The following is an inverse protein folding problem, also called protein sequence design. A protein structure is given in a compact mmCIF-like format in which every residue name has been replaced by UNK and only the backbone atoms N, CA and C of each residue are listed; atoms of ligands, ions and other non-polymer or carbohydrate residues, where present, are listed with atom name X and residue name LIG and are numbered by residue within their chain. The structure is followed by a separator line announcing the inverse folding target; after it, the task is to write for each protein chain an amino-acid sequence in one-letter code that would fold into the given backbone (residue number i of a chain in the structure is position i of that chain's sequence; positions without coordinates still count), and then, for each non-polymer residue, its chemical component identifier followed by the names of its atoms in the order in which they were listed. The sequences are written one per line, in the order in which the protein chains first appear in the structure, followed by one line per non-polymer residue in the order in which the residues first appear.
data_IF_004128880667
#
_entry.id   IF_004128880667
#
_cell.length_a   1.000
_cell.length_b   1.000
_cell.length_c   1.000
_cell.angle_alpha   90.00
_cell.angle_beta   90.00
_cell.angle_gamma   90.00
#
_symmetry.space_group_name_H-M   'P 1'
#
loop_
_entity.id
_entity.type
_entity.pdbx_description
1 polymer ?
#
# COMPACT_ATOMS: atom_id res chain seq x y z
N UNK A 1 6.51 -8.27 30.16
CA UNK A 1 6.99 -7.29 29.60
C UNK A 1 7.53 -6.85 28.33
N UNK A 2 9.06 -7.55 28.49
CA UNK A 2 9.89 -7.60 26.93
C UNK A 2 9.24 -8.40 26.10
N UNK A 3 9.12 -9.54 26.14
CA UNK A 3 8.33 -10.02 24.59
C UNK A 3 7.13 -9.68 24.36
N UNK A 4 6.32 -8.83 24.97
CA UNK A 4 5.41 -7.61 24.21
C UNK A 4 6.23 -6.88 23.31
N UNK A 5 6.77 -6.41 24.21
CA UNK A 5 7.65 -4.96 23.50
C UNK A 5 7.87 -5.22 22.05
N UNK A 6 8.96 -6.48 22.20
CA UNK A 6 9.51 -6.87 20.68
C UNK A 6 8.64 -7.44 19.90
N UNK A 7 7.76 -8.26 19.93
CA UNK A 7 6.73 -8.23 18.70
C UNK A 7 5.93 -7.26 17.73
N UNK A 8 5.70 -6.27 18.59
CA UNK A 8 5.03 -5.21 17.63
C UNK A 8 6.24 -4.45 17.09
N UNK A 9 7.56 -3.94 18.18
CA UNK A 9 8.25 -3.38 17.04
C UNK A 9 8.87 -3.36 15.75
N UNK A 10 9.19 -5.09 15.93
CA UNK A 10 9.17 -5.51 14.48
C UNK A 10 8.13 -5.37 13.36
N UNK A 11 6.89 -5.25 13.86
CA UNK A 11 6.00 -4.60 12.76
C UNK A 11 6.36 -3.28 12.31
N UNK A 12 6.29 -2.72 13.51
CA UNK A 12 6.55 -1.32 13.12
C UNK A 12 8.02 -0.78 12.37
N UNK A 13 9.13 -1.59 12.49
CA UNK A 13 10.21 -1.31 11.60
C UNK A 13 10.01 -2.12 10.37
N UNK A 14 9.35 -2.68 10.24
CA UNK A 14 9.02 -3.34 8.92
C UNK A 14 7.96 -2.43 8.26
N UNK A 15 7.14 -1.97 8.72
CA UNK A 15 6.12 -0.55 8.40
C UNK A 15 7.23 0.54 8.00
N UNK A 16 8.36 0.90 8.98
CA UNK A 16 9.17 2.28 8.47
C UNK A 16 9.69 2.06 7.25
N UNK A 17 10.58 0.48 7.04
CA UNK A 17 11.77 -0.08 5.91
C UNK A 17 10.22 0.01 4.88
N UNK A 18 9.38 -0.47 4.55
CA UNK A 18 8.31 -0.70 3.55
C UNK A 18 8.26 0.97 2.86
N UNK A 19 7.30 1.98 3.90
CA UNK A 19 7.75 3.08 3.61
C UNK A 19 8.42 3.55 2.86
N UNK A 20 9.63 3.63 3.52
CA UNK A 20 10.87 4.47 3.01
C UNK A 20 11.39 3.79 1.84
N UNK A 21 11.35 2.28 1.93
CA UNK A 21 11.93 1.67 0.37
C UNK A 21 10.80 2.01 -0.78
N UNK A 22 9.47 2.06 -0.61
CA UNK A 22 8.40 2.77 -1.98
C UNK A 22 8.70 3.89 -1.86
N UNK A 23 9.11 5.08 -0.99
CA UNK A 23 9.17 6.28 -1.04
C UNK A 23 10.49 6.69 -1.67
N UNK A 24 11.49 6.15 -1.63
CA UNK A 24 12.55 6.24 -2.84
C UNK A 24 12.43 5.40 -3.94
N UNK A 25 11.91 4.47 -4.19
CA UNK A 25 11.65 4.11 -4.95
C UNK A 25 10.19 4.58 -6.42
N UNK A 26 10.26 5.69 -5.95
CA UNK A 26 9.03 6.33 -6.51
C UNK A 26 10.04 7.73 -6.67
N UNK A 27 10.97 8.35 -5.98
CA UNK A 27 11.52 9.21 -6.42
C UNK A 27 12.00 8.94 -8.20
N UNK A 28 11.97 10.04 -8.90
CA UNK A 28 12.86 9.94 -10.46
C UNK A 28 13.15 11.43 -10.41
N UNK A 29 13.93 11.71 -11.33
CA UNK A 29 14.64 12.62 -12.44
C UNK A 29 14.75 13.59 -13.73
N UNK A 30 14.32 14.83 -13.80
CA UNK A 30 14.41 14.92 -15.10
C UNK A 30 15.15 14.16 -16.05
N UNK A 31 16.21 13.88 -16.10
CA UNK A 31 17.04 13.45 -16.58
C UNK A 31 16.45 12.03 -16.81
N UNK A 32 15.58 11.16 -15.92
CA UNK A 32 15.55 9.72 -16.01
C UNK A 32 14.18 10.24 -17.26
N UNK A 33 13.49 10.95 -17.40
CA UNK A 33 12.57 11.31 -18.38
C UNK A 33 12.90 11.24 -19.87
N UNK A 34 14.00 12.17 -19.70
CA UNK A 34 14.81 12.74 -21.18
C UNK A 34 15.18 11.10 -21.66
N UNK A 35 15.45 10.00 -20.98
CA UNK A 35 15.72 8.97 -21.67
C UNK A 35 17.55 8.55 -21.27
N UNK A 36 17.94 9.75 -20.39
CA UNK A 36 19.53 9.26 -20.32
C UNK A 36 19.95 8.43 -19.48
N UNK A 37 19.03 8.37 -18.79
CA UNK A 37 19.31 6.93 -17.38
C UNK A 37 18.44 5.85 -17.79
N UNK A 38 18.30 4.94 -18.69
CA UNK A 38 17.69 4.37 -18.63
C UNK A 38 18.00 2.86 -17.91
N UNK A 39 19.06 2.51 -17.48
CA UNK A 39 19.86 1.50 -16.85
C UNK A 39 18.75 1.69 -14.87
N UNK A 40 19.00 3.33 -14.47
CA UNK A 40 18.47 3.27 -13.52
C UNK A 40 17.35 3.34 -13.30
N UNK A 41 16.42 3.99 -14.27
CA UNK A 41 14.68 3.67 -14.79
C UNK A 41 14.82 2.29 -14.51
N UNK A 42 14.84 1.54 -15.26
CA UNK A 42 14.66 0.24 -15.17
C UNK A 42 14.73 -0.40 -13.75
N UNK A 43 16.12 -0.21 -13.03
CA UNK A 43 16.49 -0.55 -11.71
C UNK A 43 15.08 0.03 -10.91
N UNK A 44 15.03 0.99 -11.09
CA UNK A 44 14.37 2.11 -9.79
C UNK A 44 12.63 1.02 -10.02
N UNK A 45 12.16 1.33 -11.69
CA UNK A 45 10.79 0.79 -11.61
C UNK A 45 10.48 -1.04 -11.50
N UNK A 46 11.77 -1.84 -11.25
CA UNK A 46 11.57 -3.08 -10.62
C UNK A 46 11.52 -3.00 -9.26
N UNK A 47 12.19 -2.20 -8.58
CA UNK A 47 12.04 -1.48 -6.86
C UNK A 47 10.84 -1.52 -7.08
N UNK A 48 10.32 -0.38 -7.35
CA UNK A 48 8.88 0.60 -7.34
C UNK A 48 7.92 -0.81 -7.52
N UNK A 49 7.96 -1.34 -8.52
CA UNK A 49 6.70 -2.51 -8.44
C UNK A 49 7.50 -3.32 -7.44
N UNK A 50 8.09 -3.66 -6.75
CA UNK A 50 8.11 -4.78 -5.92
C UNK A 50 7.29 -3.95 -4.73
N UNK A 51 7.93 -3.24 -4.05
CA UNK A 51 7.81 -2.27 -2.91
C UNK A 51 6.46 -1.39 -2.95
N UNK A 52 5.77 -1.69 -4.21
CA UNK A 52 4.65 -0.69 -3.98
C UNK A 52 3.68 -1.87 -4.48
N UNK A 53 3.39 -3.28 -4.31
CA UNK A 53 3.04 -4.15 -4.64
C UNK A 53 2.10 -4.08 -3.88
N UNK A 54 0.80 -4.44 -4.06
CA UNK A 54 -0.27 -4.73 -2.75
C UNK A 54 0.19 -5.49 -1.97
N UNK A 55 0.31 -6.74 -2.65
CA UNK A 55 0.60 -7.88 -1.27
C UNK A 55 1.61 -7.44 -0.51
N UNK A 56 2.82 -7.14 -0.79
CA UNK A 56 3.90 -6.37 0.07
C UNK A 56 3.11 -5.42 1.61
N UNK A 57 1.94 -4.69 0.42
CA UNK A 57 1.86 -4.03 1.82
C UNK A 57 0.86 -4.73 2.77
N UNK A 58 0.25 -5.18 2.12
CA UNK A 58 -1.53 -6.41 2.96
C UNK A 58 -0.43 -7.42 3.66
N UNK A 59 1.06 -7.79 3.65
CA UNK A 59 1.59 -8.85 4.81
C UNK A 59 1.61 -7.32 5.80
N UNK A 60 1.94 -6.83 5.70
CA UNK A 60 1.79 -5.94 7.04
C UNK A 60 0.92 -6.51 8.22
N UNK A 61 -0.64 -6.06 7.60
CA UNK A 61 -1.89 -6.09 8.16
C UNK A 61 -1.75 -7.61 8.39
N UNK A 62 -1.68 -8.59 7.82
CA UNK A 62 -1.34 -10.16 7.87
C UNK A 62 -0.73 -10.35 9.94
N UNK A 63 0.43 -9.72 9.61
CA UNK A 63 1.70 -9.75 10.62
C UNK A 63 1.10 -9.42 12.10
N UNK A 64 0.24 -8.03 11.79
CA UNK A 64 0.43 -7.18 12.68
C UNK A 64 -1.08 -7.83 13.42
N UNK A 65 -2.15 -8.49 12.60
CA UNK A 65 -2.62 -8.95 13.66
C UNK A 65 -2.82 -11.27 13.81
N UNK A 66 -1.91 -11.17 13.22
CA UNK A 66 -1.42 -12.77 13.71
C UNK A 66 -0.64 -12.57 15.55
N UNK A 67 0.06 -11.65 15.31
CA UNK A 67 0.42 -11.47 16.93
C UNK A 67 -0.31 -10.59 18.05
N UNK A 68 -1.24 -10.31 18.03
CA UNK A 68 -2.52 -10.10 18.35
C UNK A 68 -3.71 -10.86 18.97
N UNK A 69 -3.40 -11.81 18.83
CA UNK A 69 -4.08 -13.10 19.39
C UNK A 69 -5.54 -13.09 20.34
N UNK A 70 -5.67 -12.06 19.27
CA UNK A 70 -7.57 -11.60 19.93
C UNK A 70 -7.79 -11.02 18.39
N UNK A 71 -9.27 -11.32 17.70
CA UNK A 71 -9.36 -10.96 16.44
C UNK A 71 -10.37 -9.51 16.69
N UNK A 72 -10.58 -8.59 17.52
CA UNK A 72 -10.82 -7.12 17.73
C UNK A 72 -9.25 -6.49 17.64
N UNK A 73 -8.55 -7.39 18.51
CA UNK A 73 -6.68 -6.75 18.57
C UNK A 73 -6.49 -6.51 17.16
N UNK A 74 -6.10 -7.77 16.52
CA UNK A 74 -6.19 -8.31 14.86
C UNK A 74 -6.82 -7.45 14.06
N UNK A 75 -7.98 -7.09 14.45
CA UNK A 75 -8.50 -6.30 13.09
C UNK A 75 -7.85 -4.56 13.41
N UNK A 76 -7.91 -3.65 14.85
CA UNK A 76 -7.36 -2.64 15.25
C UNK A 76 -5.98 -2.80 14.80
N UNK A 77 -5.35 -3.68 14.72
CA UNK A 77 -3.80 -3.69 14.66
C UNK A 77 -3.82 -3.96 13.41
N UNK A 78 -4.05 -4.67 12.36
CA UNK A 78 -4.19 -4.84 11.10
C UNK A 78 -4.34 -3.24 10.22
N UNK A 79 -5.55 -2.50 10.70
CA UNK A 79 -5.65 -1.38 10.11
C UNK A 79 -4.34 -0.16 10.52
N UNK A 80 -4.57 -0.35 11.91
CA UNK A 80 -3.52 0.61 12.34
C UNK A 80 -2.22 0.68 11.91
N UNK A 81 -1.94 -0.23 11.69
CA UNK A 81 -0.15 -0.67 10.77
C UNK A 81 -0.23 -0.41 9.34
N UNK A 82 -1.32 -0.43 8.38
CA UNK A 82 -1.75 0.01 7.16
C UNK A 82 -1.92 1.34 6.95
N UNK A 83 -2.67 2.16 8.04
CA UNK A 83 -2.38 3.72 8.34
C UNK A 83 -0.88 4.26 8.49
N UNK A 84 -0.62 3.81 9.59
CA UNK A 84 0.86 3.73 10.21
C UNK A 84 1.70 3.68 8.85
N UNK A 85 1.82 2.93 7.80
CA UNK A 85 2.64 2.63 6.72
C UNK A 85 2.33 3.85 5.57
N UNK A 86 1.09 4.19 5.71
CA UNK A 86 0.75 4.76 4.45
C UNK A 86 1.14 6.22 5.00
N UNK A 87 1.00 7.10 6.49
CA UNK A 87 1.09 8.11 7.22
C UNK A 87 2.94 8.21 7.43
N UNK A 88 3.72 6.82 7.16
CA UNK A 88 5.01 7.36 7.01
C UNK A 88 5.90 7.58 5.55
N UNK A 89 4.91 6.64 4.44
CA UNK A 89 4.93 7.35 3.83
C UNK A 89 5.25 8.45 2.94
N UNK A 90 3.26 8.77 3.12
CA UNK A 90 3.52 10.49 2.34
C UNK A 90 3.90 11.56 3.52
N UNK A 91 3.65 11.39 4.90
CA UNK A 91 4.85 12.10 5.75
C UNK A 91 5.93 12.57 5.85
N UNK A 92 7.05 10.99 5.22
CA UNK A 92 8.20 11.96 4.92
C UNK A 92 8.63 12.21 3.67
N UNK A 93 7.67 11.89 2.87
CA UNK A 93 7.38 12.18 1.53
C UNK A 93 7.27 13.76 1.76
N UNK A 94 6.07 14.03 2.12
CA UNK A 94 6.29 15.33 2.06
C UNK A 94 7.19 16.38 2.89
N UNK A 95 7.89 16.03 4.31
CA UNK A 95 8.76 16.16 4.97
C UNK A 95 9.83 16.88 4.26
N UNK A 96 10.39 16.11 3.11
CA UNK A 96 11.95 15.64 2.50
C UNK A 96 11.48 16.71 1.16
N UNK A 97 10.26 17.17 0.97
CA UNK A 97 9.77 17.78 -0.31
C UNK A 97 9.34 16.82 -1.41
N UNK A 98 9.33 15.80 -1.28
CA UNK A 98 8.90 14.79 -2.47
C UNK A 98 7.42 15.06 -2.76
N UNK A 99 6.57 15.23 -1.90
CA UNK A 99 4.97 15.19 -1.80
C UNK A 99 4.67 17.09 -1.59
N UNK A 100 3.39 17.17 -2.77
CA UNK A 100 3.14 18.81 -2.10
C UNK A 100 1.82 18.74 -0.83
N UNK A 101 1.54 19.99 -0.93
CA UNK A 101 0.87 19.75 0.84
C UNK A 101 -0.62 19.52 1.16
N UNK A 102 -0.98 19.27 -0.31
CA UNK A 102 -2.40 18.34 -0.76
C UNK A 102 -2.20 16.48 -0.64
N UNK A 103 -0.99 16.01 -0.40
CA UNK A 103 -1.08 14.72 -0.88
C UNK A 103 -1.57 13.84 -0.08
N UNK A 104 -1.97 14.06 1.42
CA UNK A 104 -2.71 13.44 1.87
C UNK A 104 -4.46 13.57 1.63
N UNK A 105 -4.40 14.51 1.21
CA UNK A 105 -5.86 14.56 0.54
C UNK A 105 -6.13 13.83 -0.79
N UNK A 106 -5.08 14.01 -1.99
CA UNK A 106 -5.16 13.77 -3.05
C UNK A 106 -5.26 11.84 -2.77
N UNK A 107 -4.76 11.08 -1.87
CA UNK A 107 -4.64 10.39 -1.28
C UNK A 107 -5.71 9.47 -0.92
N UNK A 108 -6.82 10.15 0.25
CA UNK A 108 -7.77 9.95 1.31
C UNK A 108 -8.54 8.80 0.48
N UNK A 109 -8.20 8.42 -0.66
CA UNK A 109 -8.91 7.09 -0.91
C UNK A 109 -7.96 5.82 -0.41
N UNK A 110 -6.81 5.88 -0.34
CA UNK A 110 -6.12 5.02 0.23
C UNK A 110 -5.74 4.65 1.57
N UNK A 111 -6.17 5.57 2.37
CA UNK A 111 -6.53 5.71 3.93
C UNK A 111 -7.27 4.92 3.97
N UNK A 112 -8.56 5.00 3.64
CA UNK A 112 -10.11 4.73 3.66
C UNK A 112 -9.95 3.14 3.34
N UNK A 113 -9.25 2.75 2.04
CA UNK A 113 -8.88 1.38 1.89
C UNK A 113 -7.76 0.81 2.60
N UNK A 114 -6.86 1.07 3.37
CA UNK A 114 -6.31 0.85 4.44
C UNK A 114 -7.34 0.23 5.67
N UNK A 115 -7.83 1.37 6.14
CA UNK A 115 -9.15 0.85 7.40
C UNK A 115 -9.88 -0.11 6.92
N UNK A 116 -10.16 -0.33 5.87
CA UNK A 116 -11.48 -0.88 5.35
C UNK A 116 -11.34 -2.36 4.93
N UNK A 117 -10.05 -2.72 4.07
CA UNK A 117 -9.77 -3.86 3.72
C UNK A 117 -8.21 -4.55 5.08
N UNK A 118 -7.47 -3.45 5.25
CA UNK A 118 -6.34 -4.39 6.38
C UNK A 118 -7.02 -4.73 7.83
N UNK A 119 -8.49 -4.55 8.18
CA UNK A 119 -8.72 -4.85 9.19
C UNK A 119 -9.57 -6.19 9.30
N UNK A 120 -10.03 -6.26 8.21
CA UNK A 120 -10.35 -8.05 7.95
C UNK A 120 -9.24 -8.96 7.22
N UNK A 121 -7.82 -8.50 6.71
CA UNK A 121 -6.92 -9.18 6.90
C UNK A 121 -6.00 -9.19 7.83
N UNK A 122 -6.18 -8.25 9.24
CA UNK A 122 -5.77 -8.75 10.27
C UNK A 122 -6.26 -10.05 11.08
N UNK A 123 -7.38 -10.12 11.28
CA UNK A 123 -8.69 -11.25 11.86
C UNK A 123 -7.84 -12.77 10.52
N UNK A 124 -7.05 -12.32 9.32
CA UNK A 124 -6.96 -13.59 8.70
C UNK A 124 -6.23 -14.71 8.96
N UNK A 125 -5.28 -14.05 9.98
CA UNK A 125 -4.43 -15.25 10.65
C UNK A 125 -4.57 -15.03 12.60
N UNK A 126 -5.20 -13.77 12.73
CA UNK A 126 -5.66 -13.57 14.35
C UNK A 126 -6.42 -14.55 14.17
N UNK A 127 -7.31 -15.26 13.79
CA UNK A 127 -8.43 -16.06 14.45
C UNK A 127 -7.87 -17.54 14.12
N UNK A 128 -7.27 -17.58 13.59
CA UNK A 128 -6.37 -19.40 13.25
C UNK A 128 -7.71 -20.16 12.76
N UNK A 129 -7.96 -19.40 11.98
CA UNK A 129 -9.29 -20.45 11.20
C UNK A 129 -9.34 -20.61 9.93
N UNK A 130 -9.44 -21.35 9.00
CA UNK A 130 -9.70 -21.37 7.74
C UNK A 130 -10.34 -21.16 7.08
N UNK A 131 -11.22 -20.49 7.87
CA UNK A 131 -12.29 -19.51 7.20
C UNK A 131 -11.59 -17.66 6.90
N UNK A 132 -10.80 -17.88 7.45
CA UNK A 132 -9.19 -16.45 7.20
C UNK A 132 -9.21 -16.33 6.53
N UNK A 133 -8.72 -17.63 4.85
CA UNK A 133 -8.53 -18.02 4.18
C UNK A 133 -9.28 -17.11 2.79
N UNK A 134 -10.41 -16.77 3.40
CA UNK A 134 -11.59 -16.23 2.49
C UNK A 134 -11.31 -14.33 2.59
N UNK A 135 -10.35 -14.08 3.52
CA UNK A 135 -10.57 -12.65 3.64
C UNK A 135 -9.68 -12.22 2.43
N UNK A 136 -8.12 -13.08 1.93
CA UNK A 136 -7.63 -11.85 1.24
C UNK A 136 -8.15 -12.19 -0.09
N UNK A 137 -8.96 -13.20 -0.76
CA UNK A 137 -9.76 -13.50 -2.08
C UNK A 137 -10.96 -11.85 -2.00
N UNK A 138 -11.31 -11.60 -0.59
CA UNK A 138 -12.66 -10.73 -0.41
C UNK A 138 -11.85 -9.72 -0.60
N UNK A 139 -10.88 -9.39 -0.16
CA UNK A 139 -10.24 -8.02 -0.66
C UNK A 139 -9.61 -7.86 -1.63
N UNK A 140 -9.30 -8.53 -2.46
CA UNK A 140 -8.55 -8.87 -3.30
C UNK A 140 -9.76 -8.59 -4.95
N UNK A 141 -11.23 -9.17 -4.68
CA UNK A 141 -12.28 -8.85 -5.05
C UNK A 141 -12.81 -7.27 -5.11
N UNK A 142 -13.00 -7.05 -4.14
CA UNK A 142 -13.17 -5.37 -3.90
C UNK A 142 -12.27 -4.72 -4.08
N UNK A 143 -11.06 -4.89 -4.26
CA UNK A 143 -9.76 -3.88 -5.16
C UNK A 143 -10.26 -4.37 -6.32
N UNK A 144 -10.44 -5.09 -6.98
CA UNK A 144 -10.97 -5.69 -8.90
C UNK A 144 -12.27 -4.98 -8.93
N UNK A 145 -13.06 -5.27 -8.38
CA UNK A 145 -14.56 -4.52 -8.74
C UNK A 145 -14.74 -3.47 -8.16
N UNK A 146 -14.05 -2.70 -7.00
CA UNK A 146 -15.01 -1.44 -6.58
C UNK A 146 -13.39 -0.43 -6.61
N UNK A 147 -12.52 -0.73 -6.06
CA UNK A 147 -11.33 0.27 -5.63
C UNK A 147 -10.74 0.74 -7.12
N UNK A 148 -10.39 -0.11 -8.06
CA UNK A 148 -9.63 -0.24 -9.17
C UNK A 148 -10.16 0.86 -9.86
N UNK A 149 -11.55 0.44 -10.14
CA UNK A 149 -12.68 1.16 -10.96
C UNK A 149 -12.59 2.35 -10.55
N UNK A 150 -12.97 2.96 -9.02
CA UNK A 150 -12.88 4.30 -9.02
C UNK A 150 -11.86 5.00 -8.87
N UNK A 151 -10.56 4.68 -8.75
CA UNK A 151 -9.24 4.89 -9.00
C UNK A 151 -9.31 5.54 -10.50
N UNK A 152 -9.59 3.94 -11.47
CA UNK A 152 -9.36 4.67 -12.99
C UNK A 152 -10.88 6.15 -13.57
N UNK A 153 -11.66 5.79 -12.81
CA UNK A 153 -12.66 6.99 -12.71
C UNK A 153 -11.88 8.32 -12.61
N UNK A 154 -11.54 8.06 -11.23
CA UNK A 154 -10.86 9.20 -11.06
C UNK A 154 -10.00 9.86 -11.96
N UNK A 155 -8.87 8.54 -12.32
CA UNK A 155 -8.09 9.31 -13.24
C UNK A 155 -8.41 9.87 -14.63
N UNK A 156 -9.28 8.75 -15.42
CA UNK A 156 -9.91 9.37 -16.55
C UNK A 156 -10.39 10.70 -16.64
N UNK A 157 -11.06 11.23 -15.22
CA UNK A 157 -11.48 12.40 -14.86
C UNK A 157 -10.88 13.88 -14.97
N UNK A 158 -9.16 13.06 -14.04
CA UNK A 158 -8.27 14.22 -14.30
C UNK A 158 -7.43 14.84 -15.46
N UNK A 159 -7.33 13.23 -16.42
CA UNK A 159 -6.67 13.14 -17.53
C UNK A 159 -7.42 12.43 -19.14
N UNK A 160 -8.51 12.62 -18.80
CA UNK A 160 -9.40 12.43 -19.67
C UNK A 160 -8.69 11.32 -21.07
N UNK A 161 -8.49 12.26 -22.27
CA UNK A 161 -8.11 11.14 -23.56
C UNK A 161 -6.67 10.76 -23.38
N UNK A 162 -5.35 11.18 -22.53
CA UNK A 162 -4.71 10.59 -22.01
C UNK A 162 -4.07 9.37 -21.70
N UNK A 163 -5.31 9.23 -20.41
CA UNK A 163 -5.73 8.06 -19.87
C UNK A 163 -6.53 6.86 -20.57
N UNK A 164 -7.59 7.23 -21.24
CA UNK A 164 -7.98 6.18 -22.33
C UNK A 164 -7.30 5.77 -22.85
N UNK A 165 -6.08 6.41 -24.18
CA UNK A 165 -5.06 5.76 -24.74
C UNK A 165 -3.76 5.00 -23.38
N UNK A 166 -3.88 5.11 -22.69
CA UNK A 166 -3.21 4.45 -22.21
C UNK A 166 -3.53 3.23 -21.16
N UNK A 167 -5.11 3.18 -21.21
CA UNK A 167 -5.70 1.81 -21.18
C UNK A 167 -5.81 1.34 -22.23
N UNK A 168 -5.79 1.74 -23.15
CA UNK A 168 -5.81 0.12 -24.62
C UNK A 168 -4.39 -0.14 -24.89
N UNK A 169 -3.33 0.17 -24.43
CA UNK A 169 -2.13 -0.09 -24.29
C UNK A 169 -1.74 -0.98 -22.92
N UNK A 170 -2.19 -0.71 -22.05
CA UNK A 170 -1.89 -1.26 -20.95
C UNK A 170 -3.08 -2.18 -19.99
N UNK A 171 -2.87 -3.30 -19.41
CA UNK A 171 -4.38 -4.14 -19.21
C UNK A 171 -3.93 -4.17 -17.50
N UNK A 172 -5.77 -4.57 -16.90
CA UNK A 172 -5.19 -4.56 -15.59
C UNK A 172 -4.61 -6.09 -15.48
N UNK A 173 -4.11 -6.30 -14.33
CA UNK A 173 -2.98 -7.69 -14.36
C UNK A 173 -3.84 -8.78 -14.53
N UNK A 174 -5.42 -8.83 -14.52
CA UNK A 174 -6.81 -9.84 -14.15
C UNK A 174 -7.86 -9.20 -14.60
#
# INVERSE_FOLDING_TARGET
MQTIRHKYLTVILLSLALAILSLVSNIYFPQEMEGQWQLYSCIRKIFSKLFNAGVVWAALPFLAGWRSQSLVKAAISGAAIAELTLLLHYGIGYLIGVYGSTIFMANSFWFIAALVLCAPLGCALGSASYLALIFPVLCFGVLQTVIIPLEEAMLLKQFGTTYQSYQRTVRRWL
#
